data_IF_612857690697
#
_entry.id   IF_612857690697
#
_cell.length_a   1.000
_cell.length_b   1.000
_cell.length_c   1.000
_cell.angle_alpha   90.00
_cell.angle_beta   90.00
_cell.angle_gamma   90.00
#
_symmetry.space_group_name_H-M   'P 1'
#
loop_
_entity.id
_entity.type
_entity.pdbx_description
1 polymer ?
#
# COMPACT_ATOMS: atom_id res chain seq x y z
N UNK A 1 23.10 -15.87 -21.93
CA UNK A 1 22.69 -14.90 -20.85
C UNK A 1 23.84 -14.64 -20.03
N UNK A 2 24.79 -13.25 -19.42
CA UNK A 2 25.02 -13.25 -18.49
C UNK A 2 24.65 -13.78 -16.95
N UNK A 3 25.24 -14.78 -15.94
CA UNK A 3 24.87 -14.82 -14.80
C UNK A 3 23.81 -13.61 -13.95
N UNK A 4 24.58 -12.46 -13.83
CA UNK A 4 23.91 -11.22 -13.78
C UNK A 4 22.71 -10.56 -14.40
N UNK A 5 22.36 -10.73 -15.11
CA UNK A 5 21.26 -10.93 -16.03
C UNK A 5 20.32 -11.75 -15.98
N UNK A 6 20.32 -12.93 -15.78
CA UNK A 6 19.26 -14.13 -15.46
C UNK A 6 18.76 -13.64 -14.13
N UNK A 7 19.80 -13.35 -13.11
CA UNK A 7 19.51 -12.79 -11.75
C UNK A 7 18.71 -11.68 -12.00
N UNK A 8 18.57 -9.92 -12.78
CA UNK A 8 18.32 -8.98 -13.29
C UNK A 8 16.34 -9.67 -13.43
N UNK A 9 16.88 -10.10 -14.17
CA UNK A 9 14.97 -10.86 -15.07
C UNK A 9 14.63 -11.25 -13.78
N UNK A 10 14.74 -12.25 -13.12
CA UNK A 10 14.35 -12.96 -11.74
C UNK A 10 14.13 -12.23 -10.95
N UNK A 11 14.82 -11.20 -10.44
CA UNK A 11 14.35 -10.10 -9.64
C UNK A 11 12.97 -9.26 -10.26
N UNK A 12 12.91 -9.02 -11.44
CA UNK A 12 12.06 -7.79 -12.39
C UNK A 12 10.34 -8.82 -11.94
N UNK A 13 11.02 -10.24 -12.75
CA UNK A 13 9.63 -11.10 -12.21
C UNK A 13 9.42 -11.31 -10.91
N UNK A 14 10.09 -11.44 -10.31
CA UNK A 14 9.56 -11.39 -8.26
C UNK A 14 8.79 -10.06 -8.21
N UNK A 15 9.26 -9.08 -8.61
CA UNK A 15 8.28 -7.44 -8.56
C UNK A 15 7.07 -7.60 -9.06
N UNK A 16 7.29 -7.79 -10.65
CA UNK A 16 5.47 -7.98 -11.02
C UNK A 16 4.40 -8.77 -10.62
N UNK A 17 5.04 -9.92 -9.81
CA UNK A 17 4.44 -11.18 -9.34
C UNK A 17 4.10 -10.56 -7.65
N UNK A 18 4.62 -9.66 -7.24
CA UNK A 18 4.19 -8.82 -5.98
C UNK A 18 3.38 -7.98 -6.14
N UNK A 19 3.64 -6.90 -7.41
CA UNK A 19 2.69 -6.06 -7.76
C UNK A 19 1.37 -5.96 -8.27
N UNK A 20 1.26 -7.44 -8.77
CA UNK A 20 0.05 -8.18 -9.21
C UNK A 20 -0.84 -8.45 -7.84
N UNK A 21 0.01 -9.30 -7.14
CA UNK A 21 -0.85 -9.28 -5.64
C UNK A 21 -1.18 -8.40 -4.89
N UNK A 22 -0.13 -7.26 -4.29
CA UNK A 22 -0.63 -6.23 -3.65
C UNK A 22 -1.41 -5.29 -4.66
N UNK A 23 -1.52 -5.36 -5.67
CA UNK A 23 -3.12 -4.83 -7.02
C UNK A 23 -4.47 -5.11 -6.32
N UNK A 24 -4.25 -6.78 -6.27
CA UNK A 24 -5.48 -7.43 -5.97
C UNK A 24 -5.81 -6.97 -4.02
N UNK A 25 -4.64 -6.67 -3.45
CA UNK A 25 -4.95 -6.84 -1.87
C UNK A 25 -5.48 -5.39 -1.81
N UNK A 26 -4.81 -4.56 -2.06
CA UNK A 26 -5.47 -2.92 -1.70
C UNK A 26 -6.89 -3.12 -2.02
N UNK A 27 -7.36 -3.58 -2.54
CA UNK A 27 -9.08 -3.36 -3.06
C UNK A 27 -9.90 -4.05 -1.39
N UNK A 28 -9.51 -5.33 -1.31
CA UNK A 28 -9.69 -5.86 0.29
C UNK A 28 -9.41 -4.94 1.34
N UNK A 29 -8.23 -4.51 1.36
CA UNK A 29 -7.99 -3.41 2.63
C UNK A 29 -8.58 -2.21 2.85
N UNK A 30 -8.92 -1.28 1.30
CA UNK A 30 -9.98 -0.63 0.89
C UNK A 30 -11.54 -0.31 1.80
N UNK A 31 -11.47 -1.47 1.11
CA UNK A 31 -13.18 -2.75 2.08
C UNK A 31 -12.70 -2.78 3.59
N UNK A 32 -12.25 -2.95 3.85
CA UNK A 32 -12.04 -2.91 5.61
C UNK A 32 -11.75 -1.53 6.19
N UNK A 33 -11.24 -1.06 5.27
CA UNK A 33 -11.19 0.30 5.92
C UNK A 33 -12.50 1.30 5.96
N UNK A 34 -13.17 0.87 4.87
CA UNK A 34 -14.57 1.83 4.65
C UNK A 34 -15.46 0.83 5.80
N UNK A 35 -15.23 -0.42 5.84
CA UNK A 35 -15.88 -1.21 7.22
C UNK A 35 -16.03 -0.65 8.18
N UNK A 36 -14.96 -0.56 8.87
CA UNK A 36 -14.14 0.09 9.92
C UNK A 36 -14.10 1.44 10.35
N UNK A 37 -14.59 1.84 9.38
CA UNK A 37 -15.22 3.57 9.46
C UNK A 37 -16.48 4.20 9.69
N UNK A 38 -17.24 3.02 9.05
CA UNK A 38 -18.43 3.14 9.24
C UNK A 38 -19.30 2.30 10.32
N UNK A 39 -18.32 1.47 11.13
CA UNK A 39 -18.50 0.56 12.50
C UNK A 39 -18.28 1.86 13.35
N UNK A 40 -16.69 2.49 13.58
CA UNK A 40 -16.92 3.69 14.25
C UNK A 40 -18.09 5.07 14.31
N UNK A 41 -18.38 5.51 12.56
CA UNK A 41 -19.31 6.52 12.99
C UNK A 41 -20.60 6.05 13.28
N UNK A 42 -20.82 5.14 13.58
CA UNK A 42 -21.87 4.21 13.66
C UNK A 42 -22.32 4.35 15.87
N UNK A 43 -21.34 3.33 15.91
CA UNK A 43 -20.53 3.51 17.86
C UNK A 43 -20.98 5.00 17.87
N UNK A 44 -20.14 6.26 17.34
CA UNK A 44 -19.87 7.55 17.84
C UNK A 44 -21.58 8.00 18.09
N UNK A 45 -22.33 7.61 16.57
CA UNK A 45 -23.49 8.17 16.96
C UNK A 45 -24.16 7.48 18.13
N UNK A 46 -24.43 6.50 18.15
CA UNK A 46 -25.02 5.58 19.18
C UNK A 46 -24.66 6.08 20.19
N UNK A 47 -23.81 6.49 21.12
CA UNK A 47 -23.08 6.58 21.88
C UNK A 47 -23.49 7.94 22.22
N UNK A 48 -23.02 8.62 21.35
CA UNK A 48 -23.75 10.10 21.30
C UNK A 48 -25.50 10.51 22.09
N UNK A 49 -25.97 9.78 21.32
CA UNK A 49 -27.61 9.85 21.34
C UNK A 49 -28.27 9.17 22.68
N UNK A 50 -27.37 8.67 23.30
CA UNK A 50 -28.31 7.76 24.31
C UNK A 50 -27.29 7.91 25.63
N UNK A 51 -26.14 9.21 25.33
CA UNK A 51 -25.38 9.72 26.36
C UNK A 51 -26.21 11.03 27.04
N UNK A 52 -25.84 10.90 28.56
CA UNK A 52 -26.78 12.04 28.95
C UNK A 52 -25.82 12.88 29.44
N UNK A 53 -26.54 14.43 30.11
CA UNK A 53 -25.35 15.32 30.24
C UNK A 53 -25.68 16.50 29.67
N UNK A 54 -24.75 17.66 30.00
CA UNK A 54 -24.37 18.53 28.77
C UNK A 54 -24.16 17.72 27.83
N UNK A 55 -24.14 18.72 26.38
CA UNK A 55 -23.90 18.36 24.75
C UNK A 55 -22.28 17.80 24.36
N UNK A 56 -21.31 18.81 25.42
CA UNK A 56 -20.13 18.70 25.52
C UNK A 56 -19.70 17.21 26.43
N UNK A 57 -20.18 17.30 27.02
CA UNK A 57 -20.12 15.81 28.32
C UNK A 57 -20.60 14.45 27.53
N UNK A 58 -21.80 15.01 26.58
CA UNK A 58 -22.01 13.70 25.63
C UNK A 58 -21.26 12.85 24.88
N UNK A 59 -20.64 14.14 24.12
CA UNK A 59 -19.54 14.00 23.01
C UNK A 59 -18.29 13.53 23.40
N UNK A 60 -17.72 13.84 24.92
CA UNK A 60 -16.74 13.38 25.38
C UNK A 60 -16.57 12.10 25.65
N UNK A 61 -17.96 11.38 26.44
CA UNK A 61 -18.52 10.07 26.27
C UNK A 61 -18.81 9.29 24.81
N UNK A 62 -19.35 9.53 23.92
CA UNK A 62 -18.97 9.19 22.75
C UNK A 62 -17.84 8.53 22.24
N UNK A 63 -16.92 10.12 22.55
CA UNK A 63 -15.46 9.52 21.77
C UNK A 63 -15.17 8.35 23.10
N UNK A 64 -14.91 8.99 24.01
CA UNK A 64 -14.40 7.25 25.07
C UNK A 64 -15.22 5.67 24.36
N UNK A 65 -16.32 5.81 24.25
CA UNK A 65 -16.99 4.63 23.85
C UNK A 65 -16.61 3.81 22.52
N UNK A 66 -16.33 4.87 21.81
CA UNK A 66 -16.29 4.61 20.53
C UNK A 66 -14.57 4.33 19.74
N UNK A 67 -13.78 4.63 20.99
CA UNK A 67 -12.45 5.21 20.59
C UNK A 67 -11.76 3.36 20.24
N UNK A 68 -12.31 1.93 20.43
CA UNK A 68 -11.95 1.31 19.78
C UNK A 68 -11.94 0.93 18.18
N UNK A 69 -13.15 1.22 17.88
CA UNK A 69 -13.42 1.23 16.85
C UNK A 69 -13.16 2.38 15.99
N UNK A 70 -12.76 3.62 16.44
CA UNK A 70 -11.61 4.56 16.15
C UNK A 70 -10.36 3.72 15.76
N UNK A 71 -9.77 3.40 16.85
CA UNK A 71 -8.45 2.69 16.68
C UNK A 71 -8.66 1.93 15.12
N UNK A 72 -9.55 1.39 15.08
CA UNK A 72 -9.53 -0.28 14.43
C UNK A 72 -9.47 0.35 12.68
N UNK A 73 -10.25 2.02 12.83
CA UNK A 73 -10.49 2.57 11.27
C UNK A 73 -8.67 3.27 10.82
N UNK A 74 -8.32 3.58 11.92
CA UNK A 74 -7.16 4.43 11.86
C UNK A 74 -5.92 3.10 11.63
N UNK A 75 -5.64 2.12 12.21
CA UNK A 75 -5.20 0.83 11.70
C UNK A 75 -5.44 0.46 10.19
N UNK A 76 -6.71 0.51 9.70
CA UNK A 76 -7.13 -0.45 8.74
C UNK A 76 -6.67 0.81 7.27
N UNK A 77 -6.62 2.25 7.45
CA UNK A 77 -6.75 2.87 7.11
C UNK A 77 -4.93 3.24 6.61
N UNK A 78 -4.05 2.69 7.58
CA UNK A 78 -2.48 2.63 7.58
C UNK A 78 -2.10 1.30 7.14
N UNK A 79 -2.92 0.35 7.01
CA UNK A 79 -2.84 -0.77 5.74
C UNK A 79 -2.77 -0.40 4.42
N UNK A 80 -3.87 0.46 4.65
CA UNK A 80 -4.24 0.81 3.16
C UNK A 80 -3.06 1.61 2.39
N UNK A 81 -2.57 2.73 3.48
CA UNK A 81 -1.49 3.40 2.91
C UNK A 81 -0.14 2.83 2.90
N UNK A 82 0.23 1.48 3.36
CA UNK A 82 1.32 0.51 3.20
C UNK A 82 1.33 0.24 2.13
N UNK A 83 0.06 -0.49 1.63
CA UNK A 83 0.24 -1.27 0.92
C UNK A 83 0.44 0.00 -0.49
N UNK A 84 -0.33 0.80 -0.63
CA UNK A 84 0.19 1.73 -1.98
C UNK A 84 1.51 2.13 -1.70
N UNK A 85 1.72 2.39 -0.91
CA UNK A 85 3.53 2.51 -0.79
C UNK A 85 4.11 1.97 -1.21
N UNK A 86 3.93 0.33 -1.09
CA UNK A 86 4.62 -0.61 -1.23
C UNK A 86 4.27 -0.67 -2.79
N UNK A 87 3.54 -0.61 -3.60
CA UNK A 87 2.86 -0.96 -4.51
C UNK A 87 3.83 0.14 -5.71
N UNK A 88 3.70 1.51 -4.95
CA UNK A 88 4.51 2.94 -5.70
C UNK A 88 6.11 2.21 -5.81
N UNK A 89 7.13 1.54 -4.51
CA UNK A 89 8.05 1.03 -4.54
C UNK A 89 8.25 0.45 -5.58
N UNK A 90 7.62 -0.79 -5.80
CA UNK A 90 7.57 -1.98 -6.90
C UNK A 90 7.51 -1.78 -8.43
N UNK A 91 6.91 -0.29 -8.00
CA UNK A 91 6.70 0.46 -10.00
C UNK A 91 7.79 0.97 -10.15
N UNK A 92 8.31 1.58 -8.89
CA UNK A 92 9.94 2.62 -9.67
C UNK A 92 10.79 1.46 -9.42
N UNK A 93 10.76 -0.05 -8.85
CA UNK A 93 12.12 -0.71 -8.57
C UNK A 93 11.89 -1.30 -10.26
N UNK A 94 10.78 -1.71 -10.72
CA UNK A 94 10.66 -2.06 -12.11
C UNK A 94 10.89 -1.14 -13.58
N UNK A 95 10.92 0.08 -13.39
CA UNK A 95 10.95 0.86 -14.01
C UNK A 95 12.53 1.26 -14.26
N UNK A 96 13.32 1.16 -13.00
CA UNK A 96 14.74 1.36 -12.88
C UNK A 96 15.68 0.47 -13.24
N UNK A 97 15.08 -1.55 -13.45
CA UNK A 97 15.10 -2.33 -14.31
C UNK A 97 14.96 -2.12 -15.14
N UNK A 98 14.26 -1.96 -16.06
CA UNK A 98 14.53 -1.45 -17.40
C UNK A 98 14.95 -0.90 -18.13
N UNK A 99 15.31 0.44 -16.99
CA UNK A 99 16.18 1.26 -17.78
C UNK A 99 17.93 0.81 -17.68
N UNK A 100 18.15 0.01 -16.33
CA UNK A 100 19.36 -0.97 -16.21
C UNK A 100 19.58 -1.52 -17.23
N UNK A 101 18.87 -2.07 -18.12
CA UNK A 101 18.33 -3.76 -19.02
C UNK A 101 18.84 -2.66 -20.23
N UNK A 102 18.12 -1.88 -20.70
CA UNK A 102 18.22 -0.86 -21.66
C UNK A 102 19.69 -0.61 -21.95
N UNK A 103 20.32 -0.48 -20.44
CA UNK A 103 21.76 0.61 -20.72
C UNK A 103 22.88 -0.57 -21.16
N UNK A 104 22.34 -1.57 -20.73
CA UNK A 104 23.26 -2.95 -20.15
C UNK A 104 23.49 -3.43 -21.75
N UNK A 105 22.13 -3.40 -22.66
CA UNK A 105 22.33 -3.66 -23.77
C UNK A 105 22.90 -2.80 -24.83
N UNK A 106 23.06 -1.96 -24.81
CA UNK A 106 23.59 -0.44 -26.08
C UNK A 106 25.11 -0.61 -25.27
N UNK A 107 25.64 -1.10 -24.12
CA UNK A 107 27.07 -1.25 -23.94
C UNK A 107 27.54 -2.48 -24.63
N UNK A 108 27.13 -3.67 -24.90
CA UNK A 108 27.43 -4.54 -25.97
C UNK A 108 26.88 -4.01 -26.98
N UNK A 109 26.15 -3.52 -27.78
CA UNK A 109 26.31 -3.46 -28.81
C UNK A 109 27.47 -2.40 -29.21
N UNK A 110 27.93 -1.10 -28.52
CA UNK A 110 29.18 -0.63 -28.36
C UNK A 110 30.44 -0.99 -28.63
N UNK A 111 30.55 -2.07 -27.44
CA UNK A 111 31.79 -2.64 -27.88
C UNK A 111 31.91 -3.83 -28.53
N UNK A 112 30.54 -4.39 -29.07
CA UNK A 112 31.09 -5.23 -30.32
C UNK A 112 31.16 -4.33 -31.75
N UNK A 113 30.96 -3.08 -31.80
CA UNK A 113 31.41 -1.64 -32.51
C UNK A 113 32.71 -1.75 -32.50
N UNK A 114 33.53 -1.86 -31.21
CA UNK A 114 34.80 -0.70 -31.29
C UNK A 114 36.00 -2.09 -30.97
N UNK A 115 35.77 -3.68 -31.12
CA UNK A 115 36.85 -4.58 -31.70
C UNK A 115 37.38 -4.64 -32.96
N UNK A 116 38.81 -3.96 -33.60
CA UNK A 116 39.21 -4.42 -34.59
C UNK A 116 38.99 -5.85 -35.47
#
# INVERSE_FOLDING_TARGET
MIPEQVRVVEQLAACARELDHLSREVAGLDMAHVEALADYRTAYARAFLIADGSVEERKQKAILVAEDERFQADVAEQKVRACRDRIRALRDRLEVGRSLNAAVRTQFTTEAVGQP
#
